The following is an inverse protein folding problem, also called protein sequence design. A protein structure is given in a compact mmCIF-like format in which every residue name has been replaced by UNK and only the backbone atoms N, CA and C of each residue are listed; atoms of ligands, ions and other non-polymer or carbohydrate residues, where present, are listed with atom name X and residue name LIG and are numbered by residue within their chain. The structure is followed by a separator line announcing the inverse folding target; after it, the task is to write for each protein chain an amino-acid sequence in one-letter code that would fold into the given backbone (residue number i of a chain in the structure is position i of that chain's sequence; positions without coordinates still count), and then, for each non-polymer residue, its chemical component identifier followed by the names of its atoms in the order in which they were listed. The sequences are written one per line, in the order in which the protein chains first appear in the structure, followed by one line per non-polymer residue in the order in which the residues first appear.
data_IF_860176997686
#
_entry.id   IF_860176997686
#
_cell.length_a   1.000
_cell.length_b   1.000
_cell.length_c   1.000
_cell.angle_alpha   90.00
_cell.angle_beta   90.00
_cell.angle_gamma   90.00
#
_symmetry.space_group_name_H-M   'P 1'
#
loop_
_entity.id
_entity.type
_entity.pdbx_description
1 polymer ?
#
# COMPACT_ATOMS: atom_id res chain seq x y z
N UNK A 1 11.00 -5.67 -11.39
CA UNK A 1 10.27 -4.66 -10.54
C UNK A 1 10.89 -3.31 -9.75
N UNK A 2 10.00 -2.33 -9.77
CA UNK A 2 10.66 -1.69 -8.51
C UNK A 2 9.26 -0.87 -8.08
N UNK A 3 8.48 -1.69 -7.31
CA UNK A 3 6.96 -1.32 -6.62
C UNK A 3 7.65 0.30 -6.41
N UNK A 4 8.42 0.57 -5.59
CA UNK A 4 8.17 2.11 -4.65
C UNK A 4 8.18 3.13 -5.87
N UNK A 5 9.27 2.74 -6.85
CA UNK A 5 9.16 3.84 -7.74
C UNK A 5 8.05 4.01 -9.32
N UNK A 6 7.38 2.92 -9.15
CA UNK A 6 5.89 2.90 -9.60
C UNK A 6 4.74 3.57 -8.79
N UNK A 7 4.94 3.07 -7.78
CA UNK A 7 4.16 3.73 -6.63
C UNK A 7 4.77 5.34 -6.70
N UNK A 8 5.31 5.94 -6.40
CA UNK A 8 5.51 7.12 -6.77
C UNK A 8 4.82 8.37 -8.06
N UNK A 9 5.20 7.23 -8.94
CA UNK A 9 4.68 8.24 -10.03
C UNK A 9 3.21 8.28 -9.70
N UNK A 10 2.01 7.35 -9.09
CA UNK A 10 0.92 7.52 -9.29
C UNK A 10 0.31 7.96 -7.60
N UNK A 11 1.58 8.62 -6.54
CA UNK A 11 1.19 9.25 -5.95
C UNK A 11 0.29 10.40 -5.67
N UNK A 12 0.47 11.10 -6.32
CA UNK A 12 -0.58 12.26 -6.78
C UNK A 12 -1.92 12.16 -6.81
N UNK A 13 -2.30 11.06 -7.44
CA UNK A 13 -3.62 10.44 -7.86
C UNK A 13 -4.29 9.72 -7.11
N UNK A 14 -3.29 8.74 -6.47
CA UNK A 14 -3.47 7.98 -4.72
C UNK A 14 -4.39 9.28 -4.04
N UNK A 15 -3.15 10.37 -3.55
CA UNK A 15 -3.79 11.05 -2.97
C UNK A 15 -4.82 11.72 -3.25
N UNK A 16 -5.12 12.14 -4.32
CA UNK A 16 -6.12 13.15 -4.37
C UNK A 16 -7.77 12.46 -4.60
N UNK A 17 -7.61 11.16 -5.53
CA UNK A 17 -8.86 10.45 -5.95
C UNK A 17 -8.86 9.68 -4.09
N UNK A 18 -8.29 9.26 -4.05
CA UNK A 18 -8.80 8.01 -2.87
C UNK A 18 -8.24 8.65 -1.80
N UNK A 19 -8.23 9.87 -1.38
CA UNK A 19 -8.10 10.71 -0.21
C UNK A 19 -7.05 10.49 0.79
N UNK A 20 -5.61 9.65 0.39
CA UNK A 20 -5.07 9.08 0.97
C UNK A 20 -4.10 9.94 1.67
N UNK A 21 -3.80 9.33 2.80
CA UNK A 21 -2.89 10.86 3.80
C UNK A 21 -0.96 10.27 3.47
N UNK A 22 -1.41 8.56 3.28
CA UNK A 22 0.23 8.37 3.29
C UNK A 22 0.29 6.63 2.67
N UNK A 23 0.95 6.84 2.14
CA UNK A 23 0.78 4.97 1.20
C UNK A 23 2.42 4.56 1.33
N UNK A 24 2.75 3.51 1.60
CA UNK A 24 4.09 2.58 1.40
C UNK A 24 3.81 1.46 1.06
N UNK A 25 5.13 0.56 0.80
CA UNK A 25 5.41 -0.66 0.57
C UNK A 25 6.34 -1.40 1.51
N UNK A 26 5.67 -2.66 2.24
CA UNK A 26 6.53 -2.85 3.17
C UNK A 26 6.61 -4.63 2.62
N UNK A 27 6.68 -5.46 4.04
CA UNK A 27 7.28 -7.04 3.47
C UNK A 27 8.03 -7.16 2.35
N UNK A 28 7.92 -8.62 1.21
CA UNK A 28 8.88 -8.37 0.74
C UNK A 28 9.45 -8.12 -0.33
N UNK A 29 8.68 -7.33 -0.67
CA UNK A 29 9.14 -6.14 -2.21
C UNK A 29 9.94 -5.00 -1.24
N UNK A 30 9.82 -4.34 -0.12
CA UNK A 30 10.43 -3.31 1.09
C UNK A 30 11.85 -3.88 0.76
N UNK A 31 11.89 -5.22 1.56
CA UNK A 31 12.80 -6.04 1.62
C UNK A 31 14.26 -6.75 0.02
N UNK A 32 13.39 -6.43 -0.44
CA UNK A 32 14.12 -7.03 -1.63
C UNK A 32 14.37 -8.50 -1.81
N UNK A 33 13.06 -9.15 -0.82
CA UNK A 33 13.05 -10.69 -1.34
C UNK A 33 11.63 -11.29 -1.94
N UNK A 34 11.11 -10.51 -3.14
CA UNK A 34 10.02 -10.90 -3.58
C UNK A 34 10.67 -12.07 -4.94
N UNK A 35 9.28 -12.75 -4.88
CA UNK A 35 9.45 -13.44 -5.62
C UNK A 35 8.68 -13.54 -6.87
N UNK A 36 8.50 -14.06 -8.04
CA UNK A 36 7.21 -14.08 -8.72
C UNK A 36 5.91 -14.05 -8.68
N UNK A 37 5.57 -14.84 -7.33
CA UNK A 37 4.27 -15.45 -6.90
C UNK A 37 4.10 -14.47 -5.59
N UNK A 38 4.95 -13.54 -5.41
CA UNK A 38 4.98 -12.93 -4.15
C UNK A 38 3.53 -11.44 -4.50
N UNK A 39 2.64 -11.31 -3.54
CA UNK A 39 1.65 -10.15 -3.08
C UNK A 39 2.38 -9.02 -3.41
N UNK A 40 1.89 -7.61 -3.41
CA UNK A 40 2.93 -6.51 -3.22
C UNK A 40 2.10 -6.31 -1.83
N UNK A 41 2.38 -5.94 -0.90
CA UNK A 41 2.50 -5.16 0.55
C UNK A 41 2.36 -4.27 0.24
N UNK A 42 0.86 -3.17 0.43
CA UNK A 42 0.65 -1.89 0.70
C UNK A 42 0.23 -1.02 2.05
N UNK A 43 0.97 -0.99 2.65
CA UNK A 43 0.36 -0.11 3.96
C UNK A 43 -0.03 1.15 3.46
N UNK A 44 -1.69 1.28 3.90
CA UNK A 44 -2.12 2.59 3.70
C UNK A 44 -2.85 4.08 4.66
N UNK A 45 -2.70 4.92 5.10
CA UNK A 45 -3.53 5.46 5.71
C UNK A 45 -4.56 6.63 4.97
N UNK A 46 -5.42 6.57 5.14
CA UNK A 46 -6.34 7.49 4.68
C UNK A 46 -6.62 8.72 5.25
N UNK A 47 -7.21 9.64 4.73
CA UNK A 47 -7.91 10.96 5.33
C UNK A 47 -8.55 10.74 6.39
N UNK A 48 -9.18 11.29 7.44
CA UNK A 48 -10.47 11.44 8.39
C UNK A 48 -11.66 11.19 7.23
N UNK A 49 -12.39 9.95 7.45
CA UNK A 49 -14.02 10.05 6.89
C UNK A 49 -13.30 9.54 5.39
N UNK A 50 -12.67 9.24 4.68
CA UNK A 50 -12.12 8.47 3.77
C UNK A 50 -11.95 6.98 3.70
N UNK A 51 -12.01 6.49 5.26
CA UNK A 51 -11.97 4.59 5.02
C UNK A 51 -13.03 4.51 5.25
N UNK A 52 -13.54 3.94 4.04
CA UNK A 52 -14.85 3.51 4.01
C UNK A 52 -14.54 2.12 2.87
N UNK A 53 -15.27 1.33 3.10
CA UNK A 53 -15.27 0.02 2.49
C UNK A 53 -15.31 -0.19 0.42
N UNK A 54 -15.86 0.91 -0.01
CA UNK A 54 -16.18 0.90 -1.31
C UNK A 54 -14.49 1.95 -2.26
N UNK A 55 -14.20 2.65 -0.91
CA UNK A 55 -12.71 3.34 -1.83
C UNK A 55 -12.19 2.80 -1.15
N UNK A 56 -11.82 1.92 -0.03
CA UNK A 56 -10.92 0.97 0.00
C UNK A 56 -10.55 -0.40 -1.43
N UNK A 57 -11.56 -0.70 -1.61
CA UNK A 57 -11.56 -1.64 -2.76
C UNK A 57 -11.13 -1.13 -3.78
N UNK A 58 -11.45 0.17 -3.85
CA UNK A 58 -11.57 1.01 -5.55
C UNK A 58 -9.81 1.53 -5.87
N UNK A 59 -9.51 1.45 -4.29
CA UNK A 59 -7.96 1.80 -4.64
C UNK A 59 -6.97 0.51 -4.49
N UNK A 60 -7.37 -0.48 -3.73
CA UNK A 60 -6.80 -2.03 -4.23
C UNK A 60 -7.13 -2.18 -5.79
N UNK A 61 -8.07 -1.96 -6.37
CA UNK A 61 -7.98 -2.31 -7.91
C UNK A 61 -7.01 -1.00 -8.70
N UNK A 62 -7.06 -0.33 -8.31
CA UNK A 62 -6.57 0.74 -8.79
C UNK A 62 -5.03 0.00 -8.84
N UNK A 63 -4.68 0.00 -7.56
CA UNK A 63 -3.42 -0.43 -7.32
C UNK A 63 -2.64 -1.61 -8.40
N UNK A 64 -3.63 -2.88 -7.96
CA UNK A 64 -3.64 -3.81 -8.78
C UNK A 64 -3.45 -3.43 -10.38
N UNK A 65 -4.12 -3.30 -10.70
CA UNK A 65 -4.19 -2.64 -12.59
C UNK A 65 -2.27 -1.82 -12.71
N UNK A 66 -2.55 -1.10 -11.82
CA UNK A 66 -0.97 -0.13 -11.89
C UNK A 66 0.32 -1.13 -11.80
N UNK A 67 0.39 -2.53 -10.95
CA UNK A 67 1.52 -2.96 -11.01
C UNK A 67 1.64 -4.26 -11.22
N UNK A 68 -0.13 -4.22 -11.88
CA UNK A 68 -0.07 -5.76 -12.59
C UNK A 68 -0.02 -7.12 -11.94
N UNK A 69 -0.58 -6.80 -10.56
CA UNK A 69 0.23 -7.84 -9.77
C UNK A 69 -1.38 -7.83 -8.33
N UNK A 70 -0.98 -9.32 -7.67
CA UNK A 70 -2.17 -8.69 -6.52
C UNK A 70 -1.82 -8.49 -5.56
N UNK A 71 -2.67 -6.74 -4.95
CA UNK A 71 -1.95 -6.58 -3.90
C UNK A 71 -2.45 -6.49 -2.89
N UNK A 72 -1.91 -7.10 -1.40
CA UNK A 72 -2.34 -7.39 -0.11
C UNK A 72 -2.77 -5.86 0.25
N UNK A 73 -3.69 -4.78 0.88
CA UNK A 73 -3.75 -3.69 1.21
C UNK A 73 -4.37 -3.65 2.73
N UNK A 74 -3.48 -2.91 3.40
CA UNK A 74 -3.59 -3.24 4.87
C UNK A 74 -3.92 -1.22 5.26
N UNK A 75 -4.47 -1.21 6.31
CA UNK A 75 -4.63 -0.16 6.84
C UNK A 75 -4.08 0.11 8.14
N UNK A 76 -3.38 1.44 8.63
CA UNK A 76 -2.80 1.41 9.52
C UNK A 76 -3.21 1.23 10.97
N UNK A 77 -4.85 1.29 10.64
CA UNK A 77 -5.79 1.39 11.78
C UNK A 77 -5.69 -0.57 11.78
N UNK A 78 -5.40 -0.45 10.99
CA UNK A 78 -6.01 -2.29 11.00
C UNK A 78 -4.99 -3.40 11.50
N UNK A 79 -3.08 -2.44 11.80
CA UNK A 79 -2.59 -3.41 12.44
C UNK A 79 -2.74 -3.69 13.64
N UNK A 80 -2.33 -5.21 13.96
CA UNK A 80 -2.42 -5.97 15.14
C UNK A 80 -1.05 -5.25 16.07
N UNK A 81 -0.97 -4.77 17.51
CA UNK A 81 -0.09 -4.40 18.07
C UNK A 81 1.13 -4.90 18.25
N UNK A 82 1.29 -6.82 17.81
CA UNK A 82 1.77 -7.66 17.70
C UNK A 82 2.94 -7.23 16.36
N UNK A 83 2.41 -7.19 15.31
CA UNK A 83 2.54 -6.82 13.87
C UNK A 83 3.28 -5.15 13.54
N UNK A 84 2.69 -4.33 14.19
CA UNK A 84 2.62 -2.89 13.66
C UNK A 84 4.42 -2.14 13.58
N UNK A 85 4.85 -2.77 15.05
CA UNK A 85 6.26 -2.50 15.22
C UNK A 85 7.12 -2.83 13.87
N UNK A 86 7.07 -4.41 13.43
CA UNK A 86 7.69 -4.53 12.08
C UNK A 86 7.40 -4.36 11.12
N UNK A 87 5.93 -4.30 10.69
CA UNK A 87 5.96 -3.77 9.53
C UNK A 87 6.14 -1.94 9.33
N UNK A 88 5.61 -1.32 10.23
CA UNK A 88 6.71 0.08 10.22
C UNK A 88 7.64 0.37 9.81
N UNK A 89 8.19 -0.71 10.76
CA UNK A 89 9.55 -0.66 10.81
C UNK A 89 10.58 -0.55 8.32
N UNK A 90 9.67 -1.68 8.22
CA UNK A 90 10.12 -2.03 6.90
C UNK A 90 9.57 -1.31 5.99
N UNK A 91 8.78 -0.33 6.31
CA UNK A 91 7.47 0.42 5.20
C UNK A 91 8.71 1.58 4.81
N UNK A 92 8.41 1.02 3.31
CA UNK A 92 8.87 2.26 2.28
C UNK A 92 8.23 3.41 2.00
N UNK A 93 7.88 4.83 2.16
CA UNK A 93 6.58 5.31 1.77
C UNK A 93 6.98 6.43 0.58
N UNK A 94 5.89 6.31 0.00
CA UNK A 94 5.78 6.88 -1.46
C UNK A 94 5.90 8.41 -1.05
#
# INVERSE_FOLDING_TARGET
MNAIEILKKHESTVKTKFHVRKIGIFGSFARGEEKESSDIDVLVDFEEGAKTFDNFMELKFFLEDVFVRKVDLVTVSALRPQLKENILRDVTYA
#
